data_IF_060294432679
#
_entry.id   IF_060294432679
#
_cell.length_a   1.000
_cell.length_b   1.000
_cell.length_c   1.000
_cell.angle_alpha   90.00
_cell.angle_beta   90.00
_cell.angle_gamma   90.00
#
_symmetry.space_group_name_H-M   'P 1'
#
loop_
_entity.id
_entity.type
_entity.pdbx_description
1 polymer ?
#
# COMPACT_ATOMS: atom_id res chain seq x y z
N UNK A 1 19.14 -53.43 39.58
CA UNK A 1 17.61 -52.55 40.12
C UNK A 1 18.50 -51.24 40.22
N UNK A 2 18.06 -50.23 38.84
CA UNK A 2 17.30 -49.17 39.09
C UNK A 2 18.24 -47.70 39.51
N UNK A 3 18.52 -46.58 38.92
CA UNK A 3 17.99 -46.21 37.99
C UNK A 3 18.66 -44.71 37.05
N UNK A 4 19.20 -44.31 36.48
CA UNK A 4 19.21 -42.88 35.96
C UNK A 4 18.13 -42.63 34.95
N UNK A 5 18.13 -41.24 35.17
CA UNK A 5 18.31 -40.23 34.14
C UNK A 5 18.30 -39.01 34.78
N UNK A 6 19.48 -38.02 34.72
CA UNK A 6 19.91 -36.83 33.72
C UNK A 6 18.57 -35.97 34.23
N UNK A 7 18.52 -35.32 34.81
CA UNK A 7 17.51 -33.93 34.55
C UNK A 7 17.95 -33.36 33.11
N UNK A 8 17.40 -33.68 32.34
CA UNK A 8 17.17 -32.73 31.61
C UNK A 8 16.66 -31.21 31.42
N UNK A 9 17.78 -30.25 31.60
CA UNK A 9 17.29 -28.91 30.86
C UNK A 9 16.88 -28.57 30.26
N UNK A 10 15.70 -28.70 30.24
CA UNK A 10 14.77 -28.30 28.81
C UNK A 10 15.10 -26.66 28.99
N UNK A 11 15.94 -26.43 28.41
CA UNK A 11 15.82 -24.76 27.74
C UNK A 11 14.82 -25.16 26.41
N UNK A 12 13.48 -24.00 27.40
CA UNK A 12 12.66 -23.90 26.20
C UNK A 12 13.14 -22.90 25.66
N UNK A 13 13.40 -23.55 24.36
CA UNK A 13 13.72 -22.60 23.27
C UNK A 13 12.26 -21.28 22.96
N UNK A 14 12.22 -20.23 23.84
CA UNK A 14 11.19 -18.97 23.74
C UNK A 14 12.21 -18.85 22.23
N UNK A 15 11.41 -19.06 20.92
CA UNK A 15 11.52 -18.71 19.91
C UNK A 15 10.94 -17.27 19.69
N UNK A 16 11.92 -16.12 20.26
CA UNK A 16 11.19 -14.91 20.34
C UNK A 16 10.98 -14.29 18.95
N UNK A 17 9.35 -14.12 18.47
CA UNK A 17 8.94 -13.47 17.46
C UNK A 17 10.13 -12.64 16.67
N UNK A 18 10.36 -12.42 15.47
CA UNK A 18 11.18 -11.77 15.19
C UNK A 18 10.94 -10.36 15.25
N UNK A 19 11.41 -9.27 16.05
CA UNK A 19 10.59 -8.19 16.52
C UNK A 19 10.91 -7.38 14.96
N UNK A 20 9.76 -7.06 14.40
CA UNK A 20 10.10 -6.49 13.06
C UNK A 20 10.58 -4.44 13.36
N UNK A 21 12.06 -4.50 13.01
CA UNK A 21 12.49 -3.15 12.96
C UNK A 21 11.67 -2.27 12.31
N UNK A 22 11.66 -1.13 13.92
CA UNK A 22 10.46 -0.36 13.27
C UNK A 22 11.20 0.86 12.94
N UNK A 23 11.01 1.42 11.70
CA UNK A 23 11.71 1.91 10.70
C UNK A 23 10.83 3.00 9.83
N UNK A 24 10.12 2.98 10.47
CA UNK A 24 9.16 4.00 9.81
C UNK A 24 8.50 4.47 11.47
N UNK A 25 8.49 5.79 11.62
CA UNK A 25 8.63 6.53 12.94
C UNK A 25 6.62 7.22 12.34
N UNK A 26 5.86 7.52 13.67
CA UNK A 26 4.64 8.16 13.19
C UNK A 26 4.81 9.35 12.26
N UNK A 27 5.54 10.32 12.52
CA UNK A 27 5.79 11.40 11.46
C UNK A 27 6.27 10.98 10.00
N UNK A 28 6.48 10.18 9.92
CA UNK A 28 7.64 9.67 8.36
C UNK A 28 6.14 8.82 7.86
N UNK A 29 5.33 8.33 8.87
CA UNK A 29 4.13 7.58 8.35
C UNK A 29 3.17 8.62 8.03
N UNK A 30 2.76 9.67 8.44
CA UNK A 30 2.22 10.98 8.02
C UNK A 30 2.50 11.36 6.75
N UNK A 31 4.02 11.70 6.51
CA UNK A 31 4.08 12.36 5.79
C UNK A 31 4.01 11.04 4.19
N UNK A 32 4.26 10.13 4.47
CA UNK A 32 4.21 8.67 3.45
C UNK A 32 2.99 8.15 2.67
N UNK A 33 1.81 8.65 3.91
CA UNK A 33 0.28 8.83 3.54
C UNK A 33 -0.18 10.31 3.21
N UNK A 34 0.61 11.10 3.22
CA UNK A 34 -0.18 12.86 2.90
C UNK A 34 1.05 12.77 1.45
N UNK A 35 1.88 12.17 1.38
CA UNK A 35 2.65 12.66 0.00
C UNK A 35 2.03 11.02 -0.94
N UNK A 36 1.80 9.88 -0.49
CA UNK A 36 0.48 9.23 -1.46
C UNK A 36 -0.78 9.62 -1.61
N UNK A 37 -1.51 10.04 -1.28
CA UNK A 37 -2.72 10.67 -1.04
C UNK A 37 -2.55 12.23 -2.95
N UNK A 38 -1.76 12.96 -1.77
CA UNK A 38 -1.44 14.06 -3.06
C UNK A 38 -1.16 13.58 -4.41
N UNK A 39 0.22 13.04 -4.40
CA UNK A 39 1.15 12.42 -5.48
C UNK A 39 0.13 11.88 -6.83
N UNK A 40 -0.29 10.68 -6.19
CA UNK A 40 -1.64 9.87 -7.25
C UNK A 40 -3.07 10.46 -7.50
N UNK A 41 -3.64 11.31 -6.18
CA UNK A 41 -4.62 11.31 -6.25
C UNK A 41 -4.98 13.20 -7.28
N UNK A 42 -4.42 13.76 -6.44
CA UNK A 42 -4.61 15.57 -6.66
C UNK A 42 -3.82 16.06 -8.04
N UNK A 43 -2.48 15.62 -7.55
CA UNK A 43 -2.21 15.52 -9.05
C UNK A 43 -2.09 14.97 -10.26
N UNK A 44 -2.56 14.27 -10.46
CA UNK A 44 -3.06 13.09 -11.75
C UNK A 44 -4.64 13.34 -11.80
N UNK A 45 -5.54 13.34 -11.01
CA UNK A 45 -7.14 13.09 -11.33
C UNK A 45 -7.97 14.65 -10.93
N UNK A 46 -6.97 15.00 -10.45
CA UNK A 46 -8.21 16.26 -9.93
C UNK A 46 -8.62 17.56 -11.26
N UNK A 47 -7.50 17.50 -12.25
CA UNK A 47 -8.12 17.84 -13.60
C UNK A 47 -8.54 17.48 -14.45
N UNK A 48 -9.03 15.80 -14.16
CA UNK A 48 -9.40 14.96 -15.04
C UNK A 48 -11.19 15.31 -14.43
N UNK A 49 -11.51 15.36 -13.10
CA UNK A 49 -12.79 15.22 -12.29
C UNK A 49 -13.19 16.58 -12.52
N UNK A 50 -12.22 17.46 -12.86
CA UNK A 50 -12.92 18.63 -13.22
C UNK A 50 -13.36 19.13 -14.65
N UNK A 51 -12.92 18.86 -15.78
CA UNK A 51 -13.00 18.78 -16.60
C UNK A 51 -14.62 18.13 -16.94
N UNK A 52 -14.58 17.15 -16.35
CA UNK A 52 -16.25 16.39 -16.33
C UNK A 52 -17.15 17.06 -16.00
N UNK A 53 -17.11 17.31 -14.43
CA UNK A 53 -18.01 17.60 -13.44
C UNK A 53 -18.08 19.28 -13.62
N UNK A 54 -17.12 19.78 -14.40
CA UNK A 54 -16.69 21.08 -14.50
C UNK A 54 -16.91 22.31 -12.63
N UNK A 55 -18.23 22.91 -12.37
CA UNK A 55 -17.54 24.16 -11.23
C UNK A 55 -17.81 23.34 -9.86
N UNK A 56 -18.55 21.55 -10.20
CA UNK A 56 -19.50 21.29 -9.27
C UNK A 56 -18.19 20.02 -8.80
N UNK A 57 -17.05 20.02 -9.16
CA UNK A 57 -16.30 19.55 -8.82
C UNK A 57 -16.00 18.75 -7.17
N UNK A 58 -16.29 19.83 -6.35
CA UNK A 58 -16.06 19.96 -5.48
C UNK A 58 -16.98 18.57 -4.26
N UNK A 59 -18.14 18.39 -5.04
CA UNK A 59 -19.31 17.45 -4.88
C UNK A 59 -18.85 16.06 -4.82
N UNK A 60 -17.99 15.80 -5.41
CA UNK A 60 -17.46 14.50 -5.65
C UNK A 60 -16.02 14.26 -4.70
N UNK A 61 -15.46 15.22 -4.04
CA UNK A 61 -14.40 15.44 -3.61
C UNK A 61 -15.00 15.18 -1.53
N UNK A 62 -16.17 15.69 -1.85
CA UNK A 62 -17.08 16.02 -0.46
C UNK A 62 -17.10 14.22 -0.18
N UNK A 63 -17.77 13.99 -1.08
CA UNK A 63 -18.53 12.53 -0.95
C UNK A 63 -17.00 11.49 -0.33
N UNK A 64 -16.38 11.51 -1.80
CA UNK A 64 -15.23 10.67 -1.04
C UNK A 64 -14.70 10.81 -0.12
N UNK A 65 -14.59 12.01 0.86
CA UNK A 65 -13.66 12.29 1.90
C UNK A 65 -14.75 11.64 2.91
N UNK A 66 -16.03 11.79 3.00
CA UNK A 66 -16.83 10.92 3.77
C UNK A 66 -16.99 9.50 3.68
N UNK A 67 -16.47 9.30 2.66
CA UNK A 67 -16.47 7.36 2.53
C UNK A 67 -15.32 7.22 3.00
N UNK A 68 -14.35 8.20 2.62
CA UNK A 68 -12.52 7.91 3.60
C UNK A 68 -12.63 7.68 4.95
N UNK A 69 -13.42 8.65 5.42
CA UNK A 69 -13.35 9.19 6.92
C UNK A 69 -13.81 7.80 7.28
N UNK A 70 -15.12 7.27 6.59
CA UNK A 70 -15.81 6.04 7.96
C UNK A 70 -15.25 4.56 7.40
N UNK A 71 -14.38 4.29 6.31
CA UNK A 71 -13.36 3.64 5.84
C UNK A 71 -11.99 3.91 6.86
N UNK A 72 -11.97 4.59 7.43
CA UNK A 72 -10.25 4.98 8.43
C UNK A 72 -10.90 4.62 9.83
N UNK A 73 -11.91 5.18 9.98
CA UNK A 73 -12.42 4.98 11.11
C UNK A 73 -12.77 3.36 11.39
N UNK A 74 -12.97 2.90 10.73
CA UNK A 74 -12.97 1.20 10.67
C UNK A 74 -11.67 0.44 10.39
N UNK A 75 -10.70 1.10 10.06
CA UNK A 75 -9.11 0.41 10.02
C UNK A 75 -8.54 0.87 11.13
N UNK A 76 -9.19 1.96 12.10
CA UNK A 76 -8.38 2.09 13.40
C UNK A 76 -9.19 1.43 14.33
N UNK A 77 -10.58 0.53 14.61
CA UNK A 77 -10.51 0.23 15.56
C UNK A 77 -9.99 -1.54 15.00
N UNK A 78 -9.98 -2.07 13.70
CA UNK A 78 -9.10 -3.11 13.52
C UNK A 78 -7.64 -3.20 14.21
N UNK A 79 -7.00 -2.14 13.75
CA UNK A 79 -5.68 -2.10 14.51
C UNK A 79 -5.18 -1.82 15.76
N UNK A 80 -6.09 -1.12 16.31
CA UNK A 80 -6.46 -1.26 18.07
C UNK A 80 -6.68 -2.74 18.27
N UNK A 81 -7.86 -2.97 17.73
CA UNK A 81 -7.43 -4.73 18.22
C UNK A 81 -7.29 -5.43 18.11
N UNK A 82 -6.49 -5.66 16.53
CA UNK A 82 -5.33 -6.34 16.58
C UNK A 82 -3.86 -5.87 15.74
N UNK A 83 -3.08 -5.46 17.08
CA UNK A 83 -1.82 -4.68 16.63
C UNK A 83 -0.85 -5.96 16.02
N UNK A 84 -1.04 -6.64 15.17
CA UNK A 84 -0.18 -7.37 13.81
C UNK A 84 0.36 -7.05 12.87
N UNK A 85 1.52 -6.91 12.52
CA UNK A 85 2.03 -6.33 11.25
C UNK A 85 2.04 -7.39 10.38
N UNK A 86 0.50 -7.78 9.25
CA UNK A 86 0.50 -8.11 8.37
C UNK A 86 -0.96 -7.71 7.82
N UNK A 87 -1.74 -6.71 7.89
CA UNK A 87 -2.96 -6.21 7.20
C UNK A 87 -3.48 -6.90 7.29
N UNK A 88 -4.72 -6.79 5.63
CA UNK A 88 -6.02 -7.23 5.56
C UNK A 88 -5.69 -8.62 5.77
N UNK A 89 -4.73 -9.54 5.41
CA UNK A 89 -5.24 -10.69 4.42
C UNK A 89 -4.57 -11.00 6.51
N UNK A 90 -4.30 -10.55 7.24
CA UNK A 90 -4.63 -11.47 8.74
C UNK A 90 -5.46 -11.53 9.62
N UNK A 91 -6.33 -9.80 9.30
CA UNK A 91 -7.05 -9.71 9.25
C UNK A 91 -8.64 -10.54 8.93
N UNK A 92 -8.60 -11.01 7.59
CA UNK A 92 -9.51 -12.22 7.19
C UNK A 92 -8.92 -13.47 7.43
N UNK A 93 -8.07 -13.78 7.85
CA UNK A 93 -7.63 -15.37 8.40
C UNK A 93 -7.72 -15.53 10.03
N UNK A 94 -7.98 -13.97 10.67
CA UNK A 94 -8.14 -14.31 11.97
C UNK A 94 -10.06 -14.17 12.23
N UNK A 95 -10.82 -14.42 11.02
CA UNK A 95 -11.86 -13.60 11.43
C UNK A 95 -12.67 -14.60 10.70
N UNK A 96 -11.90 -15.38 9.61
CA UNK A 96 -12.86 -16.76 8.68
C UNK A 96 -12.32 -17.89 9.37
N UNK A 97 -10.90 -18.17 9.34
CA UNK A 97 -9.98 -18.96 9.86
C UNK A 97 -9.88 -19.99 8.47
N UNK A 98 -10.19 -19.87 7.21
CA UNK A 98 -10.26 -20.45 6.02
C UNK A 98 -9.28 -19.89 5.36
N UNK A 99 -8.52 -20.55 5.24
CA UNK A 99 -6.85 -20.06 4.51
C UNK A 99 -7.11 -20.13 3.22
N UNK A 100 -8.50 -20.66 2.18
CA UNK A 100 -8.51 -20.09 0.36
C UNK A 100 -9.15 -18.22 1.00
N UNK A 101 -10.26 -17.76 1.44
CA UNK A 101 -10.22 -16.76 2.19
C UNK A 101 -9.30 -15.90 2.39
N UNK A 102 -8.29 -16.21 3.06
CA UNK A 102 -7.11 -15.56 3.49
C UNK A 102 -6.18 -15.04 2.18
N UNK A 103 -6.14 -16.38 1.04
CA UNK A 103 -5.39 -16.05 -0.01
C UNK A 103 -6.04 -15.42 -1.23
N UNK A 104 -7.53 -15.31 -1.06
CA UNK A 104 -8.01 -14.17 -2.26
C UNK A 104 -7.72 -13.30 -2.07
N UNK A 105 -7.73 -12.69 -0.31
CA UNK A 105 -7.73 -11.02 -0.16
C UNK A 105 -6.53 -11.05 -0.03
N UNK A 106 -5.50 -11.79 -0.19
CA UNK A 106 -4.07 -11.49 -0.50
C UNK A 106 -3.82 -11.11 -2.11
N UNK A 107 -4.18 -11.79 -2.67
CA UNK A 107 -4.21 -11.81 -4.26
C UNK A 107 -5.10 -10.49 -4.69
N UNK A 108 -6.19 -9.81 -4.30
CA UNK A 108 -6.55 -9.00 -4.59
C UNK A 108 -5.96 -7.70 -4.19
N UNK A 109 -5.19 -7.94 -2.55
CA UNK A 109 -4.85 -6.21 -2.16
C UNK A 109 -3.51 -6.40 -3.36
N UNK A 110 -2.59 -7.68 -3.34
CA UNK A 110 -1.46 -7.85 -4.01
C UNK A 110 -1.70 -6.90 -5.72
N UNK A 111 -3.00 -7.59 -6.86
CA UNK A 111 -3.12 -6.89 -7.35
C UNK A 111 -3.35 -5.32 -7.17
N UNK A 112 -4.55 -5.15 -6.27
CA UNK A 112 -4.67 -3.48 -6.89
C UNK A 112 -3.32 -2.90 -6.06
N UNK A 113 -2.44 -3.22 -5.68
CA UNK A 113 -1.36 -2.09 -5.47
C UNK A 113 -0.32 -2.23 -6.68
N UNK A 114 -0.15 -3.46 -8.07
CA UNK A 114 0.05 -3.64 -8.77
C UNK A 114 -0.85 -2.30 -10.01
N UNK A 115 -1.79 -2.74 -9.93
CA UNK A 115 -2.52 -1.68 -10.93
C UNK A 115 -2.78 -0.08 -10.23
N UNK A 116 -2.50 0.16 -8.76
CA UNK A 116 -2.02 1.36 -8.55
C UNK A 116 -0.69 2.21 -8.76
N UNK A 117 0.35 1.56 -8.99
CA UNK A 117 2.00 1.43 -8.99
C UNK A 117 1.66 1.59 -10.81
N UNK A 118 1.01 1.15 -11.51
CA UNK A 118 1.13 1.11 -12.78
C UNK A 118 0.31 2.93 -13.04
N UNK A 119 -0.82 3.32 -12.51
CA UNK A 119 -1.51 3.65 -12.68
C UNK A 119 -0.84 5.29 -12.47
N UNK A 120 0.24 5.31 -10.98
CA UNK A 120 0.90 6.52 -10.86
C UNK A 120 1.96 6.33 -11.60
N UNK A 121 2.91 5.82 -12.03
CA UNK A 121 3.86 5.70 -13.41
C UNK A 121 3.57 5.98 -14.28
N UNK A 122 2.07 6.03 -15.19
CA UNK A 122 1.60 6.56 -16.39
C UNK A 122 0.95 7.82 -16.22
N UNK A 123 0.77 8.11 -14.89
CA UNK A 123 0.50 9.61 -14.57
C UNK A 123 1.88 10.53 -14.32
N UNK A 124 2.82 10.14 -13.86
CA UNK A 124 4.33 10.71 -13.90
C UNK A 124 4.71 10.69 -15.58
N UNK A 125 4.81 9.64 -16.05
CA UNK A 125 4.99 10.04 -17.81
C UNK A 125 4.70 10.95 -18.39
N UNK A 126 3.10 10.87 -18.38
CA UNK A 126 2.47 11.78 -18.95
C UNK A 126 2.24 12.82 -18.55
N UNK A 127 2.05 13.50 -16.84
CA UNK A 127 2.89 14.56 -16.69
C UNK A 127 4.38 15.07 -17.37
N UNK A 128 5.44 14.52 -17.27
CA UNK A 128 6.37 14.51 -17.64
C UNK A 128 6.72 15.09 -19.20
N UNK A 129 6.22 14.57 -20.01
CA UNK A 129 6.18 14.90 -21.31
C UNK A 129 5.27 15.79 -21.73
N UNK A 130 4.24 16.16 -20.95
CA UNK A 130 3.65 17.27 -20.75
C UNK A 130 4.20 19.02 -20.14
N UNK A 131 5.18 18.61 -19.26
CA UNK A 131 6.31 19.33 -18.66
C UNK A 131 7.12 19.93 -19.50
N UNK A 132 7.55 19.09 -20.47
CA UNK A 132 8.54 19.42 -20.90
C UNK A 132 7.91 19.84 -22.70
N UNK A 133 6.90 20.19 -22.57
CA UNK A 133 6.00 20.83 -23.75
C UNK A 133 6.35 19.50 -25.20
N UNK A 134 6.79 18.65 -25.03
CA UNK A 134 6.49 17.37 -26.00
C UNK A 134 5.42 16.64 -25.84
N UNK A 135 4.78 16.74 -27.33
CA UNK A 135 3.60 15.62 -28.00
C UNK A 135 4.03 14.62 -28.17
N UNK A 136 4.05 13.84 -26.86
CA UNK A 136 4.74 12.40 -26.67
C UNK A 136 3.33 11.83 -26.87
N UNK A 137 3.30 10.88 -27.73
CA UNK A 137 2.43 9.34 -28.10
C UNK A 137 2.52 8.77 -27.04
N UNK A 138 1.42 8.04 -27.20
CA UNK A 138 0.80 7.38 -26.45
C UNK A 138 2.05 6.17 -26.05
N UNK A 139 2.62 5.19 -27.02
CA UNK A 139 3.92 4.30 -26.80
C UNK A 139 4.68 4.78 -26.50
N UNK A 140 5.26 6.40 -26.15
CA UNK A 140 6.56 6.92 -25.49
C UNK A 140 6.52 6.79 -24.10
N UNK A 141 4.87 7.56 -24.30
CA UNK A 141 4.37 7.02 -22.28
C UNK A 141 4.60 6.29 -21.83
N UNK A 142 4.10 5.17 -22.45
CA UNK A 142 4.51 3.43 -22.06
C UNK A 142 5.91 3.48 -21.86
N UNK A 143 6.48 4.04 -22.62
CA UNK A 143 8.17 3.02 -23.19
C UNK A 143 8.95 4.12 -21.42
N UNK A 144 8.22 5.67 -21.23
CA UNK A 144 8.56 6.36 -20.06
C UNK A 144 8.08 5.65 -18.94
N UNK A 145 7.03 5.05 -18.70
CA UNK A 145 6.51 4.91 -17.65
C UNK A 145 7.24 3.66 -17.14
N UNK A 146 7.99 2.63 -18.37
CA UNK A 146 8.16 1.66 -17.87
C UNK A 146 9.78 1.44 -17.53
N UNK A 147 10.11 2.53 -18.06
CA UNK A 147 11.23 2.93 -18.30
C UNK A 147 11.55 3.69 -16.31
N UNK A 148 10.63 4.46 -15.73
CA UNK A 148 10.41 5.06 -14.74
C UNK A 148 10.30 3.83 -13.39
N UNK A 149 9.53 2.74 -13.78
CA UNK A 149 8.80 1.86 -12.86
C UNK A 149 10.59 0.92 -13.03
N UNK A 150 11.15 0.60 -14.24
CA UNK A 150 12.28 -0.07 -13.77
C UNK A 150 13.43 0.44 -12.89
N UNK A 151 13.36 2.03 -13.34
CA UNK A 151 14.71 3.05 -12.17
C UNK A 151 14.28 2.54 -10.73
N UNK A 152 12.39 2.73 -10.87
CA UNK A 152 12.44 2.23 -8.78
C UNK A 152 12.69 1.05 -8.45
N UNK A 153 12.59 0.34 -9.65
CA UNK A 153 12.89 -1.22 -9.21
C UNK A 153 14.48 -1.24 -8.40
N UNK A 154 15.45 -0.95 -10.02
CA UNK A 154 16.57 -1.13 -9.58
C UNK A 154 17.05 -0.16 -8.50
N UNK A 155 16.53 1.00 -7.88
CA UNK A 155 16.69 1.46 -6.40
C UNK A 155 16.28 0.25 -5.29
N UNK A 156 15.36 0.03 -5.46
CA UNK A 156 14.94 -0.77 -4.43
C UNK A 156 15.41 -1.86 -4.08
N UNK A 157 16.21 -2.50 -5.40
CA UNK A 157 17.24 -3.66 -5.17
C UNK A 157 18.35 -3.46 -4.57
N UNK A 158 18.93 -1.89 -4.41
CA UNK A 158 19.91 -1.62 -4.12
C UNK A 158 19.95 -1.06 -2.78
N UNK A 159 19.11 -0.75 -1.96
CA UNK A 159 19.02 -0.26 -0.93
C UNK A 159 18.39 0.89 -0.13
#
# INVERSE_FOLDING_TARGET
MAEAPTSTDQDTDSQGEPALRRVMGPKLLLLFIVGDILGTGVYALTGQVAAEVGGAAWVPFLVAFVIATITAFSYLELVTKYPQAAGAALYTHKAFGIHFVTFIVAFVVMSSGITSASTASRAFAANLGKGFGLDIGPGVIVLIALGFMLLVAAINFRG
#
